data_IF_574820449535
#
_entry.id   IF_574820449535
#
_cell.length_a   1.000
_cell.length_b   1.000
_cell.length_c   1.000
_cell.angle_alpha   90.00
_cell.angle_beta   90.00
_cell.angle_gamma   90.00
#
_symmetry.space_group_name_H-M   'P 1'
#
loop_
_entity.id
_entity.type
_entity.pdbx_description
1 polymer ?
#
# COMPACT_ATOMS: atom_id res chain seq x y z
N UNK A 1 -1.06 1.44 3.07
CA UNK A 1 -2.07 1.06 2.36
C UNK A 1 -2.17 0.08 2.26
N UNK A 2 -0.73 -0.74 1.32
CA UNK A 2 -1.21 -2.23 1.15
C UNK A 2 -1.32 -3.32 2.30
N UNK A 3 -0.16 -3.00 3.35
CA UNK A 3 -0.19 -3.41 4.51
C UNK A 3 -1.07 -4.09 5.27
N UNK A 4 -2.44 -2.98 5.40
CA UNK A 4 -3.61 -2.60 5.57
C UNK A 4 -4.38 -3.49 5.11
N UNK A 5 -4.58 -3.40 3.65
CA UNK A 5 -5.38 -4.61 3.17
C UNK A 5 -4.91 -6.16 2.91
N UNK A 6 -3.56 -6.50 3.10
CA UNK A 6 -2.86 -7.79 3.44
C UNK A 6 -3.16 -8.47 4.73
N UNK A 7 -3.56 -7.32 5.42
CA UNK A 7 -3.64 -8.32 6.79
C UNK A 7 -5.61 -7.75 7.57
N UNK A 8 -5.91 -7.66 6.66
CA UNK A 8 -7.47 -7.35 6.62
C UNK A 8 -8.19 -6.32 7.69
N UNK A 9 -7.25 -5.47 7.71
CA UNK A 9 -7.47 -4.28 8.30
C UNK A 9 -6.80 -4.02 9.85
N UNK A 10 -6.26 -4.91 10.18
CA UNK A 10 -5.14 -5.84 11.63
C UNK A 10 -4.01 -4.71 11.99
N UNK A 11 -3.34 -4.51 11.04
CA UNK A 11 -3.18 -3.42 10.98
C UNK A 11 -3.09 -2.19 10.09
N UNK A 12 -3.02 -0.69 10.71
CA UNK A 12 -3.18 0.26 10.04
C UNK A 12 -2.41 0.95 9.24
N UNK A 13 -2.99 1.74 8.35
CA UNK A 13 -2.32 2.79 7.26
C UNK A 13 -2.66 3.92 8.00
N UNK A 14 -1.70 4.51 8.93
CA UNK A 14 -2.18 5.83 9.82
C UNK A 14 -2.27 7.00 9.34
N UNK A 15 -3.32 7.71 8.74
CA UNK A 15 -2.75 8.84 8.76
C UNK A 15 -2.29 9.70 8.87
N UNK A 16 -1.16 10.70 8.60
CA UNK A 16 -0.41 11.43 9.30
C UNK A 16 0.05 12.78 7.76
N UNK A 17 0.41 13.69 8.91
CA UNK A 17 0.71 15.44 8.28
C UNK A 17 2.08 16.08 8.61
N UNK A 18 3.11 16.63 8.08
CA UNK A 18 3.70 17.25 8.39
C UNK A 18 3.31 18.93 8.63
N UNK A 19 3.06 19.39 9.59
CA UNK A 19 3.66 21.42 9.33
C UNK A 19 4.57 22.20 9.61
N UNK A 20 5.18 22.35 9.04
CA UNK A 20 6.73 23.52 9.13
C UNK A 20 6.08 24.58 10.03
N UNK A 21 6.19 24.55 11.55
CA UNK A 21 6.01 26.29 12.04
C UNK A 21 7.18 26.83 12.82
N UNK A 22 8.75 26.34 12.06
CA UNK A 22 9.79 27.36 12.82
C UNK A 22 9.98 28.27 11.47
N UNK A 23 9.61 28.63 10.71
CA UNK A 23 9.91 29.78 9.54
C UNK A 23 11.86 29.24 8.87
N UNK A 24 12.26 27.75 9.77
CA UNK A 24 13.59 27.62 8.72
C UNK A 24 12.96 26.15 7.79
N UNK A 25 14.31 25.89 6.91
CA UNK A 25 14.04 24.89 6.21
C UNK A 25 14.16 23.63 7.32
N UNK A 26 12.82 22.61 6.66
CA UNK A 26 12.83 21.38 7.04
C UNK A 26 13.36 20.34 6.55
N UNK A 27 14.29 19.06 6.82
CA UNK A 27 14.74 17.97 5.81
C UNK A 27 13.67 16.78 6.47
N UNK A 28 13.56 16.13 5.79
CA UNK A 28 13.07 14.74 5.21
C UNK A 28 13.11 13.40 4.68
N UNK A 29 13.20 12.64 4.94
CA UNK A 29 14.16 11.37 4.17
C UNK A 29 13.05 10.46 4.56
N UNK A 30 11.77 10.13 3.06
CA UNK A 30 10.91 9.29 3.54
C UNK A 30 11.66 8.08 2.55
N UNK A 31 11.54 6.69 3.42
CA UNK A 31 11.89 5.88 2.71
C UNK A 31 10.77 4.63 2.61
N UNK A 32 9.82 4.49 1.29
CA UNK A 32 9.47 3.53 1.07
C UNK A 32 9.53 1.96 0.48
N UNK A 33 9.54 0.62 1.75
CA UNK A 33 9.62 -0.17 1.58
C UNK A 33 8.59 -1.02 1.08
N UNK A 34 8.67 -1.75 -0.48
CA UNK A 34 7.30 -1.83 -1.20
C UNK A 34 7.57 -3.37 -1.64
N UNK A 35 6.34 -3.86 -2.37
CA UNK A 35 6.07 -4.92 -2.75
C UNK A 35 6.72 -4.91 -4.28
N UNK A 36 7.70 -6.36 -4.83
CA UNK A 36 7.93 -6.25 -6.28
C UNK A 36 7.28 -5.51 -7.15
N UNK A 37 7.46 -5.02 -8.28
CA UNK A 37 7.04 -4.04 -9.67
C UNK A 37 5.54 -5.34 -9.83
N UNK A 38 5.74 -6.50 -9.96
CA UNK A 38 4.91 -7.15 -10.79
C UNK A 38 4.12 -8.12 -9.29
N UNK A 39 4.45 -8.00 -8.79
CA UNK A 39 4.12 -9.01 -7.50
C UNK A 39 2.33 -8.24 -7.26
N UNK A 40 1.74 -9.83 -7.35
CA UNK A 40 0.01 -9.24 -7.29
C UNK A 40 -0.19 -9.37 -5.57
N UNK A 41 -0.23 -8.32 -5.07
CA UNK A 41 -0.37 -8.57 -3.18
C UNK A 41 -1.59 -9.38 -2.92
N UNK A 42 -1.82 -10.39 -1.93
CA UNK A 42 -2.66 -11.38 -1.59
C UNK A 42 -2.79 -10.94 -0.28
N UNK A 43 -4.05 -10.86 0.17
CA UNK A 43 -4.06 -11.31 1.85
C UNK A 43 -3.66 -12.44 2.51
N UNK A 44 -2.85 -12.09 3.13
CA UNK A 44 -1.86 -12.82 4.32
C UNK A 44 -2.90 -13.95 4.91
N UNK A 45 -2.16 -15.20 5.04
CA UNK A 45 -2.98 -16.39 5.68
C UNK A 45 -2.98 -15.49 7.59
N UNK A 46 -4.18 -15.42 7.69
CA UNK A 46 -4.43 -15.05 9.53
C UNK A 46 -5.18 -16.12 10.07
N UNK A 47 -5.08 -16.49 11.36
CA UNK A 47 -5.12 -17.88 12.16
C UNK A 47 -7.04 -17.47 12.62
N UNK A 48 -7.80 -18.26 12.87
CA UNK A 48 -9.15 -17.62 13.50
C UNK A 48 -8.72 -16.33 14.63
N UNK A 49 -7.93 -16.53 15.24
CA UNK A 49 -7.96 -15.50 16.10
C UNK A 49 -7.44 -14.21 15.86
N UNK A 50 -6.43 -14.41 14.99
CA UNK A 50 -6.46 -12.80 14.35
C UNK A 50 -7.39 -12.44 13.31
N UNK A 51 -8.13 -13.51 12.63
CA UNK A 51 -9.41 -13.05 12.07
C UNK A 51 -10.17 -12.17 12.92
N UNK A 52 -10.59 -12.33 14.20
CA UNK A 52 -11.49 -11.96 14.82
C UNK A 52 -11.07 -11.21 15.36
N UNK A 53 -9.65 -10.90 16.00
CA UNK A 53 -9.22 -9.37 16.31
C UNK A 53 -8.89 -8.20 14.58
N UNK A 54 -9.04 -8.59 13.92
CA UNK A 54 -8.84 -7.43 12.41
C UNK A 54 -10.27 -6.97 12.76
N UNK A 55 -11.52 -7.91 12.61
CA UNK A 55 -13.43 -7.77 12.76
C UNK A 55 -13.14 -6.88 14.06
N UNK A 56 -13.09 -7.59 15.21
CA UNK A 56 -13.11 -6.30 16.29
C UNK A 56 -12.61 -4.98 16.10
N UNK A 57 -11.30 -4.78 15.67
CA UNK A 57 -10.08 -3.76 15.55
C UNK A 57 -11.82 -2.67 14.14
N UNK A 58 -11.92 -3.28 13.10
CA UNK A 58 -12.81 -2.66 12.13
C UNK A 58 -13.98 -1.85 12.88
N UNK A 59 -14.60 -3.01 13.72
CA UNK A 59 -16.12 -2.22 14.74
C UNK A 59 -15.72 -1.18 15.34
N UNK A 60 -14.49 -1.46 16.04
CA UNK A 60 -13.96 -0.13 16.92
C UNK A 60 -14.19 1.20 16.44
N UNK A 61 -13.96 1.57 14.88
CA UNK A 61 -14.28 2.29 14.46
C UNK A 61 -15.61 2.77 14.23
N UNK A 62 -16.33 2.50 14.88
CA UNK A 62 -17.99 3.02 14.83
C UNK A 62 -18.90 1.86 13.79
N UNK A 63 -20.17 2.02 13.99
CA UNK A 63 -21.07 1.41 13.33
C UNK A 63 -21.06 0.88 11.44
N UNK A 64 -20.52 2.24 10.90
CA UNK A 64 -20.00 2.00 9.57
C UNK A 64 -18.67 1.83 9.36
N UNK A 65 -17.90 1.00 10.44
CA UNK A 65 -16.43 0.59 10.63
C UNK A 65 -15.54 1.97 9.88
N UNK A 66 -14.20 1.37 9.65
CA UNK A 66 -12.98 2.14 9.14
C UNK A 66 -13.03 2.38 7.56
N UNK A 67 -13.55 3.81 7.70
CA UNK A 67 -14.02 4.58 6.18
C UNK A 67 -12.92 5.31 6.19
N UNK A 68 -12.23 4.86 5.29
CA UNK A 68 -11.04 5.50 5.00
C UNK A 68 -11.16 7.29 4.30
N UNK A 69 -10.23 8.12 4.38
CA UNK A 69 -10.53 9.42 4.30
C UNK A 69 -11.02 9.92 2.67
N UNK A 70 -10.32 8.97 1.98
CA UNK A 70 -10.81 8.86 0.25
C UNK A 70 -11.71 8.44 -0.27
N UNK A 71 -12.23 7.34 0.69
CA UNK A 71 -13.48 6.43 0.54
C UNK A 71 -12.99 5.80 -0.50
N UNK A 72 -11.70 5.21 -0.85
CA UNK A 72 -11.43 4.01 -1.55
C UNK A 72 -11.29 2.28 -0.39
N UNK A 73 -12.17 1.55 -1.80
CA UNK A 73 -12.07 0.08 -1.08
C UNK A 73 -10.73 -0.18 -1.77
N UNK A 74 -9.95 -0.58 -1.24
CA UNK A 74 -8.34 -0.83 -1.26
C UNK A 74 -8.38 -2.63 -1.64
N UNK A 75 -9.42 -2.99 -1.04
CA UNK A 75 -10.18 -4.58 -0.74
C UNK A 75 -10.08 -5.24 -2.30
N UNK A 76 -10.69 -4.38 -3.46
CA UNK A 76 -10.96 -4.33 -4.91
C UNK A 76 -9.80 -4.02 -4.89
N UNK A 77 -8.73 -3.57 -5.09
CA UNK A 77 -7.50 -3.61 -5.80
C UNK A 77 -7.21 -5.45 -6.36
N UNK A 78 -7.17 -5.21 -8.19
CA UNK A 78 -7.35 -6.46 -9.10
C UNK A 78 -5.75 -5.75 -9.54
N UNK A 79 -4.63 -6.47 -9.98
CA UNK A 79 -3.67 -5.99 -10.52
C UNK A 79 -2.36 -6.21 -9.93
N UNK A 80 -1.42 -5.80 -10.57
CA UNK A 80 -0.02 -6.14 -10.07
C UNK A 80 -0.04 -4.82 -9.32
N UNK A 81 1.44 -4.74 -8.44
CA UNK A 81 1.76 -3.45 -7.39
C UNK A 81 1.88 -2.38 -7.78
N UNK A 82 3.08 -2.38 -9.06
CA UNK A 82 2.87 -1.88 -10.04
C UNK A 82 2.02 -0.74 -11.15
N UNK A 83 0.83 -1.74 -11.09
CA UNK A 83 -0.32 -0.68 -11.42
C UNK A 83 -0.90 -0.18 -10.40
N UNK A 84 -1.40 -0.46 -9.55
CA UNK A 84 -1.60 0.21 -7.95
C UNK A 84 -0.93 1.61 -8.05
N UNK A 85 0.43 1.39 -8.34
CA UNK A 85 1.33 2.59 -7.58
C UNK A 85 1.27 3.59 -8.60
N UNK A 86 1.24 3.53 -10.01
CA UNK A 86 1.14 4.08 -11.47
C UNK A 86 -0.26 4.94 -10.90
N UNK A 87 -1.25 4.20 -10.67
CA UNK A 87 -2.68 4.49 -10.25
C UNK A 87 -2.54 6.36 -9.73
N UNK A 88 -1.91 5.39 -8.63
CA UNK A 88 -1.85 6.82 -7.54
C UNK A 88 -1.21 7.99 -7.94
N UNK A 89 -0.35 8.31 -8.72
CA UNK A 89 1.12 9.06 -9.05
C UNK A 89 0.69 9.64 -10.29
N UNK A 90 0.29 8.53 -11.16
CA UNK A 90 0.77 9.14 -12.93
C UNK A 90 -0.33 10.57 -13.37
N UNK A 91 -1.20 11.16 -12.56
CA UNK A 91 -2.07 12.15 -12.57
C UNK A 91 -1.15 13.43 -12.51
N UNK A 92 -0.15 13.05 -11.83
CA UNK A 92 1.02 14.13 -11.21
C UNK A 92 2.04 14.10 -12.39
N UNK A 93 2.39 13.08 -12.56
CA UNK A 93 3.69 12.73 -13.57
C UNK A 93 3.25 11.64 -14.62
N UNK A 94 2.76 12.11 -15.72
CA UNK A 94 2.29 11.56 -16.74
C UNK A 94 3.17 10.55 -17.55
N UNK A 95 4.61 10.87 -17.57
CA UNK A 95 5.47 10.27 -18.44
C UNK A 95 5.33 9.02 -17.72
N UNK A 96 5.39 8.32 -16.21
CA UNK A 96 5.05 7.29 -15.63
C UNK A 96 3.87 6.48 -16.52
N UNK A 97 2.53 7.03 -17.28
CA UNK A 97 1.36 6.64 -17.63
C UNK A 97 1.48 6.16 -19.06
N UNK A 98 1.55 4.54 -18.83
CA UNK A 98 2.05 3.63 -20.10
C UNK A 98 3.44 3.46 -20.00
N UNK A 99 4.22 3.25 -19.29
CA UNK A 99 5.67 2.62 -19.28
C UNK A 99 4.78 0.94 -18.81
N UNK A 100 5.10 0.18 -19.29
CA UNK A 100 5.00 -1.25 -18.70
C UNK A 100 6.61 -1.18 -18.69
N UNK A 101 6.79 -1.25 -17.03
CA UNK A 101 8.03 -1.82 -16.98
C UNK A 101 8.63 -2.72 -17.16
N UNK A 102 9.20 -3.09 -17.82
CA UNK A 102 9.30 -4.48 -18.28
C UNK A 102 10.26 -5.27 -16.94
N UNK A 103 9.96 -6.01 -16.15
CA UNK A 103 10.79 -6.58 -15.57
C UNK A 103 11.95 -7.67 -16.33
N UNK A 104 13.14 -7.34 -15.99
CA UNK A 104 14.24 -8.00 -16.68
C UNK A 104 13.84 -9.03 -16.11
N UNK A 105 13.92 -10.34 -16.34
CA UNK A 105 14.12 -11.62 -15.54
C UNK A 105 15.71 -11.69 -15.50
N UNK A 106 16.20 -11.22 -14.39
CA UNK A 106 17.41 -11.57 -14.08
C UNK A 106 17.61 -13.25 -14.35
N UNK A 107 18.55 -13.08 -15.87
CA UNK A 107 18.71 -14.49 -16.27
C UNK A 107 19.76 -15.17 -15.21
N UNK A 108 19.47 -16.12 -14.83
CA UNK A 108 20.54 -17.22 -14.69
C UNK A 108 21.82 -17.30 -14.75
N UNK A 109 22.35 -16.48 -13.42
CA UNK A 109 23.43 -16.80 -12.89
C UNK A 109 23.92 -18.29 -12.81
N UNK A 110 23.94 -18.56 -14.03
CA UNK A 110 24.74 -20.09 -14.39
C UNK A 110 26.18 -20.02 -13.73
N UNK A 111 25.93 -20.59 -12.48
CA UNK A 111 27.00 -21.48 -11.39
C UNK A 111 27.65 -22.66 -12.21
N UNK A 112 28.76 -22.81 -12.77
CA UNK A 112 28.87 -24.00 -13.64
C UNK A 112 30.05 -24.32 -12.78
#
# INVERSE_FOLDING_TARGET
>A
DMLEVMTAGLYRSTPHRARNTSGQPRLSFPFFFDPAWDARPTCVPLTPQLQLQALKARHADGAEGYRRWDGALLQRFRGTYGEHLVGKVAKVFPELAGQQLAVSSADSLGLA
#
